data_IF_072987954493
#
_entry.id   IF_072987954493
#
_cell.length_a   1.000
_cell.length_b   1.000
_cell.length_c   1.000
_cell.angle_alpha   90.00
_cell.angle_beta   90.00
_cell.angle_gamma   90.00
#
_symmetry.space_group_name_H-M   'P 1'
#
loop_
_entity.id
_entity.type
_entity.pdbx_description
1 polymer ?
#
# COMPACT_ATOMS: atom_id res chain seq x y z
N UNK A 1 33.97 13.02 -7.88
CA UNK A 1 33.59 13.49 -9.29
C UNK A 1 32.32 12.39 -10.09
N UNK A 2 31.48 12.89 -10.13
CA UNK A 2 29.83 12.14 -10.69
C UNK A 2 29.93 11.93 -12.51
N UNK A 3 29.62 11.26 -13.01
CA UNK A 3 29.43 10.58 -14.51
C UNK A 3 28.56 10.13 -14.69
N UNK A 4 27.51 10.82 -15.66
CA UNK A 4 26.51 10.34 -16.16
C UNK A 4 26.30 9.46 -17.02
N UNK A 5 25.43 7.97 -16.43
CA UNK A 5 25.18 6.56 -17.03
C UNK A 5 23.78 6.82 -17.96
N UNK A 6 23.35 8.13 -17.86
CA UNK A 6 21.68 8.21 -18.41
C UNK A 6 21.21 7.29 -17.63
N UNK A 7 19.45 7.87 -18.13
CA UNK A 7 18.46 7.33 -17.66
C UNK A 7 18.27 5.32 -17.17
N UNK A 8 18.46 5.24 -16.16
CA UNK A 8 18.47 3.54 -16.19
C UNK A 8 17.54 3.44 -14.86
N UNK A 9 16.95 2.06 -15.04
CA UNK A 9 15.88 1.60 -13.56
C UNK A 9 16.49 1.10 -12.31
N UNK A 10 17.91 2.08 -11.52
CA UNK A 10 18.50 1.21 -10.61
C UNK A 10 17.94 2.30 -9.49
N UNK A 11 16.93 1.41 -9.14
CA UNK A 11 16.63 1.45 -7.23
C UNK A 11 17.03 0.51 -6.86
N UNK A 12 18.28 0.68 -5.79
CA UNK A 12 18.66 -0.81 -5.34
C UNK A 12 18.32 -0.50 -4.10
N UNK A 13 18.37 -1.50 -2.95
CA UNK A 13 18.68 -2.87 -3.56
C UNK A 13 16.90 -3.17 -3.59
N UNK A 14 16.59 -4.28 -4.86
CA UNK A 14 15.31 -4.76 -4.99
C UNK A 14 15.18 -6.31 -4.43
N UNK A 15 14.02 -6.12 -3.74
CA UNK A 15 13.52 -7.40 -3.00
C UNK A 15 13.50 -8.58 -4.34
N UNK A 16 13.32 -10.04 -4.02
CA UNK A 16 13.09 -10.91 -5.01
C UNK A 16 11.92 -11.67 -4.37
N UNK A 17 10.81 -11.30 -4.74
CA UNK A 17 9.67 -11.93 -4.74
C UNK A 17 8.81 -12.76 -5.04
N UNK A 18 8.72 -13.83 -4.38
CA UNK A 18 7.95 -15.11 -5.33
C UNK A 18 6.31 -15.36 -4.81
N UNK A 19 5.75 -14.66 -5.81
CA UNK A 19 3.83 -14.39 -6.02
C UNK A 19 3.46 -15.98 -6.10
N UNK A 20 2.63 -16.30 -5.31
CA UNK A 20 2.22 -17.72 -5.25
C UNK A 20 0.14 -17.71 -5.45
N UNK A 21 -0.13 -18.15 -6.71
CA UNK A 21 -1.18 -18.32 -6.72
C UNK A 21 -1.96 -19.48 -7.26
N UNK A 22 -3.29 -20.22 -7.04
CA UNK A 22 -3.92 -21.25 -7.82
C UNK A 22 -4.39 -21.07 -9.15
N UNK A 23 -4.00 -21.90 -10.11
CA UNK A 23 -4.44 -22.17 -11.45
C UNK A 23 -5.92 -22.53 -11.59
N UNK A 24 -6.68 -22.27 -12.53
CA UNK A 24 -8.39 -22.80 -12.42
C UNK A 24 -8.35 -24.12 -12.48
N UNK A 25 -7.72 -25.06 -12.51
CA UNK A 25 -7.36 -26.19 -12.35
C UNK A 25 -7.55 -26.61 -10.40
N UNK A 26 -6.42 -25.58 -9.34
CA UNK A 26 -6.56 -25.63 -8.15
C UNK A 26 -5.12 -26.03 -8.27
N UNK A 27 -4.06 -25.83 -9.56
CA UNK A 27 -2.47 -26.79 -9.07
C UNK A 27 -1.69 -25.21 -9.04
N UNK A 28 -0.84 -25.12 -7.96
CA UNK A 28 0.20 -23.90 -7.74
C UNK A 28 0.65 -23.37 -8.74
N UNK A 29 0.83 -21.46 -8.69
CA UNK A 29 1.49 -21.40 -9.43
C UNK A 29 2.34 -20.77 -9.07
N UNK A 30 3.78 -20.29 -9.61
CA UNK A 30 4.50 -19.55 -8.77
C UNK A 30 5.44 -18.37 -9.92
N UNK A 31 5.64 -17.00 -9.18
CA UNK A 31 6.71 -16.30 -10.34
C UNK A 31 7.41 -15.39 -9.42
N UNK A 32 8.27 -15.19 -10.02
CA UNK A 32 9.65 -13.62 -9.45
C UNK A 32 9.20 -12.41 -9.88
N UNK A 33 9.05 -11.44 -9.07
CA UNK A 33 8.66 -10.44 -9.12
C UNK A 33 9.73 -9.65 -8.42
N UNK A 34 10.49 -8.34 -8.96
CA UNK A 34 11.24 -7.47 -8.35
C UNK A 34 11.05 -5.95 -8.09
N UNK A 35 10.13 -5.68 -8.85
CA UNK A 35 9.34 -4.23 -8.72
C UNK A 35 7.71 -4.76 -7.40
N UNK A 36 8.47 -4.38 -6.29
CA UNK A 36 7.24 -4.15 -5.08
C UNK A 36 8.14 -3.39 -3.93
N UNK A 37 6.86 -2.76 -3.30
CA UNK A 37 7.45 -2.21 -1.92
C UNK A 37 6.10 -2.28 -1.05
N UNK A 38 6.26 -2.15 0.34
CA UNK A 38 5.49 -1.73 1.21
C UNK A 38 4.70 -0.24 0.64
N UNK A 39 3.19 -0.07 0.43
CA UNK A 39 2.67 0.94 0.50
C UNK A 39 2.26 1.78 1.19
N UNK A 40 2.39 1.39 2.59
CA UNK A 40 1.81 1.49 3.98
C UNK A 40 1.74 0.29 4.94
N UNK A 41 1.85 0.72 5.96
CA UNK A 41 1.70 -0.36 7.06
C UNK A 41 0.83 -1.96 7.07
N UNK A 42 0.00 -1.77 5.67
CA UNK A 42 -1.05 -2.94 5.46
C UNK A 42 -1.65 -3.15 3.89
N UNK A 43 -0.62 -2.48 3.48
CA UNK A 43 -0.52 -2.81 1.82
C UNK A 43 0.35 -2.51 1.24
N UNK A 44 0.83 -3.77 0.41
CA UNK A 44 1.76 -4.00 -0.44
C UNK A 44 1.48 -3.61 -2.51
N UNK A 45 2.66 -2.71 -2.83
CA UNK A 45 2.52 -2.26 -4.13
C UNK A 45 3.71 -3.27 -5.10
N UNK A 46 2.61 -3.85 -5.87
CA UNK A 46 3.96 -4.51 -6.69
C UNK A 46 3.58 -4.03 -8.61
N UNK A 47 4.65 -4.39 -8.97
CA UNK A 47 3.94 -4.01 -11.11
C UNK A 47 4.25 -5.21 -11.84
N UNK A 48 3.14 -5.98 -11.60
CA UNK A 48 3.29 -7.36 -12.92
C UNK A 48 1.66 -6.75 -14.04
N UNK A 49 2.70 -7.41 -15.29
CA UNK A 49 1.84 -6.83 -16.57
C UNK A 49 0.95 -8.43 -16.74
N UNK A 50 -0.15 -7.43 -17.40
CA UNK A 50 -1.57 -8.22 -16.99
C UNK A 50 -1.63 -9.55 -18.27
N UNK A 51 -0.75 -9.59 -18.96
CA UNK A 51 -0.30 -10.80 -19.45
C UNK A 51 0.47 -12.39 -18.88
N UNK A 52 0.62 -12.15 -17.22
CA UNK A 52 1.27 -13.21 -16.70
C UNK A 52 0.11 -14.20 -16.64
N UNK A 53 0.20 -15.06 -16.01
CA UNK A 53 -0.70 -15.97 -15.69
C UNK A 53 -1.26 -15.97 -14.27
N UNK A 54 -0.33 -14.99 -13.36
CA UNK A 54 -0.42 -14.90 -12.03
C UNK A 54 -1.64 -13.69 -11.96
N UNK A 55 -1.50 -12.85 -12.69
CA UNK A 55 -2.89 -11.78 -12.52
C UNK A 55 -3.94 -12.37 -13.09
N UNK A 56 -3.99 -12.89 -14.61
CA UNK A 56 -5.68 -14.06 -14.42
C UNK A 56 -5.75 -14.78 -13.25
N UNK A 57 -4.96 -15.56 -12.44
CA UNK A 57 -5.05 -16.09 -11.02
C UNK A 57 -6.05 -15.11 -10.27
N UNK A 58 -4.80 -13.96 -9.90
CA UNK A 58 -5.44 -13.18 -8.73
C UNK A 58 -6.43 -12.26 -9.20
N UNK A 59 -6.95 -11.79 -10.61
CA UNK A 59 -8.27 -11.52 -10.55
C UNK A 59 -9.22 -12.31 -10.42
N UNK A 60 -9.24 -13.97 -10.64
CA UNK A 60 -10.41 -14.90 -10.31
C UNK A 60 -10.57 -15.06 -8.91
N UNK A 61 -9.55 -15.50 -8.23
CA UNK A 61 -8.99 -15.88 -6.48
C UNK A 61 -9.19 -14.60 -5.61
N UNK A 62 -9.10 -13.64 -6.23
CA UNK A 62 -8.57 -12.29 -5.40
C UNK A 62 -7.87 -12.64 -3.86
N UNK A 63 -6.99 -13.34 -4.73
CA UNK A 63 -6.19 -13.92 -3.13
C UNK A 63 -4.67 -14.14 -3.87
N UNK A 64 -3.66 -13.89 -3.25
CA UNK A 64 -2.01 -14.29 -3.55
C UNK A 64 -1.23 -14.48 -2.18
N UNK A 65 0.03 -15.05 -2.85
CA UNK A 65 0.74 -14.80 -1.44
C UNK A 65 2.37 -14.23 -2.14
N UNK A 66 3.26 -13.79 -1.41
CA UNK A 66 4.37 -13.24 -1.25
C UNK A 66 5.69 -13.83 -0.50
N UNK A 67 6.43 -14.69 -0.99
CA UNK A 67 8.14 -15.48 0.00
C UNK A 67 8.63 -14.38 -0.98
N UNK A 68 9.45 -14.57 0.40
CA UNK A 68 10.86 -13.71 0.21
C UNK A 68 11.93 -14.82 -0.10
N UNK A 69 12.60 -14.32 -1.45
CA UNK A 69 13.75 -15.73 -1.83
C UNK A 69 14.85 -15.68 -0.98
N UNK A 70 15.15 -16.65 -0.72
CA UNK A 70 16.61 -16.77 0.01
C UNK A 70 17.36 -17.51 -0.85
N UNK A 71 19.29 -17.60 -0.34
CA UNK A 71 19.87 -17.96 -1.22
C UNK A 71 20.02 -19.84 -1.08
N UNK A 72 18.60 -20.01 -0.45
CA UNK A 72 19.18 -21.73 -0.96
C UNK A 72 17.79 -21.95 -1.72
N UNK A 73 16.70 -21.29 -2.20
CA UNK A 73 16.04 -21.51 -3.18
C UNK A 73 16.82 -20.48 -4.64
N UNK A 74 17.73 -20.23 -4.26
CA UNK A 74 18.10 -19.26 -5.31
C UNK A 74 18.07 -19.74 -7.21
N UNK A 75 18.01 -20.47 -7.47
CA UNK A 75 18.15 -21.22 -8.37
C UNK A 75 16.34 -21.44 -9.19
N UNK A 76 15.80 -22.34 -8.36
CA UNK A 76 14.37 -22.24 -8.64
C UNK A 76 13.62 -20.84 -8.52
N UNK A 77 13.77 -19.96 -7.73
CA UNK A 77 13.19 -18.82 -7.76
C UNK A 77 13.79 -17.72 -8.97
N UNK A 78 14.67 -17.58 -9.90
CA UNK A 78 14.95 -17.08 -10.80
C UNK A 78 14.26 -18.29 -12.40
N UNK A 79 14.28 -19.53 -12.17
CA UNK A 79 13.78 -20.45 -13.28
C UNK A 79 11.89 -20.45 -12.76
N UNK A 80 11.37 -20.02 -11.94
CA UNK A 80 9.75 -19.74 -11.95
C UNK A 80 9.64 -18.50 -12.21
N UNK A 81 10.99 -17.38 -12.09
CA UNK A 81 10.77 -16.01 -12.87
C UNK A 81 10.85 -15.59 -14.28
N UNK A 82 11.91 -16.99 -14.93
CA UNK A 82 12.17 -17.06 -16.60
C UNK A 82 11.21 -17.73 -17.36
N UNK A 83 10.69 -18.94 -16.63
CA UNK A 83 9.34 -19.70 -17.08
C UNK A 83 8.04 -19.05 -17.33
N UNK A 84 7.25 -18.74 -18.47
CA UNK A 84 5.59 -18.39 -18.06
C UNK A 84 4.64 -19.89 -17.36
N UNK A 85 4.15 -19.04 -17.00
CA UNK A 85 3.18 -20.22 -16.37
C UNK A 85 2.18 -20.43 -17.52
N UNK A 86 1.69 -19.67 -18.24
CA UNK A 86 1.13 -19.81 -19.86
C UNK A 86 1.54 -21.02 -20.48
N UNK A 87 2.45 -21.65 -20.24
CA UNK A 87 3.05 -22.41 -21.01
C UNK A 87 3.33 -23.69 -20.46
N UNK A 88 4.17 -23.35 -19.36
CA UNK A 88 4.81 -24.70 -18.37
C UNK A 88 3.49 -24.51 -16.96
N UNK A 89 2.39 -25.75 -16.95
CA UNK A 89 2.04 -25.40 -15.74
C UNK A 89 2.18 -26.19 -14.69
N UNK A 90 2.79 -27.36 -14.78
CA UNK A 90 3.83 -27.36 -13.48
C UNK A 90 4.94 -27.23 -13.12
N UNK A 91 5.29 -25.97 -13.35
CA UNK A 91 6.48 -24.94 -12.87
C UNK A 91 7.21 -25.40 -11.22
N UNK A 92 6.13 -25.27 -10.52
CA UNK A 92 6.08 -25.17 -9.76
C UNK A 92 6.65 -26.61 -8.58
N UNK A 93 6.17 -27.60 -9.49
CA UNK A 93 6.47 -29.07 -9.45
C UNK A 93 7.90 -28.77 -9.23
N UNK A 94 8.23 -28.64 -10.85
CA UNK A 94 10.04 -29.00 -11.57
C UNK A 94 10.55 -27.93 -10.55
N UNK A 95 10.01 -27.08 -9.39
CA UNK A 95 11.18 -26.01 -9.25
C UNK A 95 10.94 -27.13 -7.22
N UNK A 96 10.43 -28.28 -7.43
CA UNK A 96 11.12 -29.04 -6.65
C UNK A 96 10.17 -28.26 -5.02
N UNK A 97 9.35 -27.66 -5.37
CA UNK A 97 8.09 -26.42 -3.57
C UNK A 97 7.30 -27.34 -4.10
N UNK A 98 6.95 -27.65 -2.53
CA UNK A 98 5.75 -27.93 -1.77
C UNK A 98 4.65 -27.23 -1.68
N UNK A 99 3.34 -27.18 -2.12
CA UNK A 99 2.32 -26.06 -1.81
C UNK A 99 1.49 -26.62 -0.98
N UNK A 100 0.89 -25.99 0.07
CA UNK A 100 0.03 -25.78 1.07
C UNK A 100 -1.01 -25.34 1.18
N UNK A 101 -2.52 -25.22 1.28
CA UNK A 101 -3.43 -24.27 1.05
C UNK A 101 -3.01 -23.25 2.12
N UNK A 102 -2.81 -21.51 2.47
CA UNK A 102 -3.27 -20.88 3.33
C UNK A 102 -4.30 -20.92 3.91
N UNK A 103 -4.36 -20.38 5.28
CA UNK A 103 -5.28 -20.79 5.67
C UNK A 103 -6.00 -19.25 5.78
N UNK A 104 -5.19 -18.18 5.57
CA UNK A 104 -5.85 -16.78 6.17
C UNK A 104 -6.68 -16.49 4.30
N UNK A 105 -6.46 -17.00 3.51
CA UNK A 105 -6.07 -16.33 1.67
C UNK A 105 -6.48 -17.95 1.21
N UNK A 106 -7.24 -17.59 -0.49
CA UNK A 106 -7.40 -18.76 -1.30
C UNK A 106 -5.77 -18.91 -2.39
N UNK A 107 -4.97 -19.03 -1.55
CA UNK A 107 -3.44 -19.20 -2.48
C UNK A 107 -2.55 -20.01 -1.90
N UNK A 108 -2.22 -20.54 -2.32
CA UNK A 108 -0.32 -21.08 -1.85
C UNK A 108 0.17 -21.16 -0.97
N UNK A 109 0.95 -21.57 0.23
CA UNK A 109 1.84 -21.50 1.10
C UNK A 109 3.11 -22.21 0.25
N UNK A 110 4.27 -21.86 -0.20
CA UNK A 110 5.36 -22.88 -0.19
C UNK A 110 6.41 -22.82 0.98
N UNK A 111 6.63 -23.86 1.28
CA UNK A 111 7.30 -24.32 2.84
C UNK A 111 8.56 -24.44 2.30
N UNK A 112 9.01 -24.35 1.26
CA UNK A 112 10.57 -23.72 0.63
C UNK A 112 10.88 -22.40 1.51
N UNK A 113 9.97 -21.09 1.88
CA UNK A 113 10.19 -20.09 2.17
C UNK A 113 10.16 -19.59 3.63
N UNK A 114 11.22 -19.14 3.93
CA UNK A 114 11.17 -18.55 5.12
C UNK A 114 9.85 -17.67 5.86
N UNK A 115 10.05 -16.85 4.88
CA UNK A 115 8.53 -15.83 5.40
C UNK A 115 7.48 -15.86 4.18
N UNK A 116 6.49 -15.52 4.58
CA UNK A 116 5.49 -15.24 3.73
C UNK A 116 4.08 -14.08 4.30
N UNK A 117 4.34 -13.96 2.97
CA UNK A 117 2.79 -12.73 3.52
C UNK A 117 1.56 -13.04 2.29
N UNK A 118 0.41 -13.61 3.17
CA UNK A 118 -0.80 -13.65 2.51
C UNK A 118 -1.57 -12.11 2.02
N UNK A 119 -2.03 -12.23 1.00
CA UNK A 119 -2.78 -10.78 0.47
C UNK A 119 -3.97 -11.24 -0.07
N UNK A 120 -4.70 -10.25 0.25
CA UNK A 120 -6.15 -9.98 -0.87
C UNK A 120 -5.95 -9.03 -1.87
N UNK A 121 -6.30 -9.30 -2.76
CA UNK A 121 -6.57 -8.11 -4.01
C UNK A 121 -7.22 -7.05 -3.45
N UNK A 122 -6.63 -5.83 -3.19
CA UNK A 122 -7.31 -4.34 -2.95
C UNK A 122 -7.68 -3.59 -4.22
N UNK A 123 -6.23 -3.54 -5.58
CA UNK A 123 -6.93 -3.20 -6.53
C UNK A 123 -5.73 -3.65 -7.92
N UNK A 124 -6.20 -3.62 -8.91
CA UNK A 124 -5.20 -3.91 -10.10
C UNK A 124 -5.45 -2.86 -11.12
N UNK A 125 -4.73 -1.72 -11.84
CA UNK A 125 -4.57 -1.67 -13.25
C UNK A 125 -3.84 -2.20 -14.05
N UNK A 126 -4.54 -2.63 -15.30
CA UNK A 126 -3.66 -3.19 -16.31
C UNK A 126 -3.10 -2.32 -16.97
N UNK A 127 -2.92 -1.08 -17.13
CA UNK A 127 -2.65 0.77 -17.85
C UNK A 127 -1.06 0.48 -17.65
N UNK A 128 -0.69 -0.26 -16.73
CA UNK A 128 0.71 0.32 -15.98
C UNK A 128 1.16 -1.03 -15.13
N UNK A 129 0.16 -1.97 -15.40
CA UNK A 129 0.13 -3.03 -14.40
C UNK A 129 0.33 -3.46 -13.04
N UNK A 130 -0.35 -1.74 -12.36
CA UNK A 130 -0.10 -1.91 -10.58
C UNK A 130 -1.06 -2.74 -9.74
N UNK A 131 -0.46 -3.10 -9.30
CA UNK A 131 -1.05 -4.52 -8.55
C UNK A 131 -1.06 -3.95 -6.67
N UNK A 132 -2.13 -3.79 -5.97
CA UNK A 132 -2.36 -3.76 -4.83
C UNK A 132 -2.61 -4.75 -4.17
N UNK A 133 -2.23 -5.60 -2.72
CA UNK A 133 -2.58 -6.47 -2.22
C UNK A 133 -3.39 -5.80 -0.46
N UNK A 134 -4.26 -6.29 -0.16
CA UNK A 134 -3.67 -5.63 1.71
C UNK A 134 -3.39 -7.05 2.17
N UNK A 135 -2.34 -6.74 3.03
CA UNK A 135 -1.76 -7.63 3.86
C UNK A 135 -2.81 -8.81 5.14
N UNK A 136 -3.16 -9.54 5.01
CA UNK A 136 -4.06 -10.07 5.95
C UNK A 136 -3.17 -11.00 6.80
N UNK A 137 -2.06 -11.27 6.74
CA UNK A 137 -1.24 -12.76 7.52
C UNK A 137 0.19 -12.27 7.01
N UNK A 138 0.94 -12.38 8.39
CA UNK A 138 2.53 -12.94 7.49
C UNK A 138 2.85 -13.84 8.80
N UNK A 139 3.33 -14.72 7.70
CA UNK A 139 3.76 -15.89 8.25
C UNK A 139 5.35 -16.00 8.25
N UNK A 140 6.05 -16.42 9.41
CA UNK A 140 7.33 -16.81 9.33
C UNK A 140 7.89 -18.05 10.18
N UNK A 141 8.87 -18.58 9.65
CA UNK A 141 9.77 -19.95 10.30
C UNK A 141 9.89 -19.90 11.93
N UNK A 142 9.45 -20.29 12.73
CA UNK A 142 9.71 -19.94 14.41
C UNK A 142 11.07 -19.77 14.21
N UNK A 143 12.10 -20.84 13.45
CA UNK A 143 13.21 -20.72 14.00
C UNK A 143 14.25 -19.31 13.40
N UNK A 144 13.56 -18.45 13.00
CA UNK A 144 13.91 -16.62 12.54
C UNK A 144 13.70 -15.92 13.29
N UNK A 145 12.68 -16.62 14.77
CA UNK A 145 12.57 -15.54 15.81
C UNK A 145 13.01 -15.92 17.25
N UNK A 146 13.48 -14.72 17.62
CA UNK A 146 13.67 -14.77 19.37
C UNK A 146 12.73 -15.27 19.99
N UNK A 147 13.19 -15.42 21.41
CA UNK A 147 11.80 -16.36 22.51
C UNK A 147 11.08 -14.84 22.74
N UNK A 148 11.41 -13.71 22.34
CA UNK A 148 10.45 -12.44 22.42
C UNK A 148 9.57 -12.53 21.08
N UNK A 149 9.69 -12.80 20.24
CA UNK A 149 8.76 -13.25 18.84
C UNK A 149 9.58 -12.22 18.07
N UNK A 150 10.61 -11.39 18.19
CA UNK A 150 11.32 -10.26 17.18
C UNK A 150 11.96 -11.31 16.22
N UNK A 151 11.35 -10.59 15.00
CA UNK A 151 12.20 -11.30 13.67
C UNK A 151 13.88 -10.96 13.45
N UNK A 152 14.54 -12.20 13.32
CA UNK A 152 16.02 -12.06 12.72
C UNK A 152 16.25 -11.82 11.37
N UNK A 153 15.99 -11.32 10.71
CA UNK A 153 16.22 -10.99 8.96
C UNK A 153 17.35 -11.45 7.96
N UNK A 154 18.80 -11.11 8.94
CA UNK A 154 20.13 -11.51 8.86
C UNK A 154 20.35 -12.46 9.06
N UNK A 155 19.40 -13.59 9.53
CA UNK A 155 19.54 -15.01 9.56
C UNK A 155 19.37 -15.80 8.16
N UNK A 156 17.94 -15.25 7.63
CA UNK A 156 17.23 -15.75 6.84
C UNK A 156 18.08 -15.76 5.28
N UNK A 157 19.08 -15.29 4.91
CA UNK A 157 19.88 -15.21 4.04
C UNK A 157 19.02 -14.74 2.69
N UNK A 158 18.31 -14.00 2.28
CA UNK A 158 17.19 -13.51 1.92
C UNK A 158 17.74 -12.70 0.72
N UNK A 159 17.53 -12.61 -0.59
CA UNK A 159 18.17 -11.99 -1.99
C UNK A 159 17.40 -10.77 -1.58
N UNK A 160 18.66 -9.71 -2.81
CA UNK A 160 18.39 -8.83 -3.56
C UNK A 160 18.49 -8.90 -4.83
N UNK A 161 17.65 -8.32 -5.26
CA UNK A 161 18.41 -7.92 -6.93
C UNK A 161 19.06 -6.96 -7.36
N UNK A 162 19.53 -6.92 -7.84
CA UNK A 162 20.57 -5.81 -8.46
C UNK A 162 20.57 -5.66 -9.91
N UNK A 163 19.79 -4.56 -10.66
CA UNK A 163 19.10 -4.51 -12.16
C UNK A 163 20.68 -4.03 -12.92
N UNK A 164 21.66 -3.70 -12.10
CA UNK A 164 22.53 -2.74 -13.06
C UNK A 164 23.83 -4.04 -13.55
N UNK A 165 24.03 -5.22 -12.29
CA UNK A 165 24.77 -6.42 -12.83
C UNK A 165 23.77 -7.68 -13.41
N UNK A 166 22.46 -7.66 -12.98
CA UNK A 166 21.66 -8.40 -13.56
C UNK A 166 21.91 -9.72 -12.46
N UNK A 167 22.26 -9.48 -10.86
CA UNK A 167 22.91 -10.53 -10.30
C UNK A 167 21.98 -10.44 -9.25
N UNK A 168 21.97 -11.64 -8.46
CA UNK A 168 21.53 -11.79 -6.93
C UNK A 168 22.28 -11.26 -5.93
N UNK A 169 22.03 -10.60 -5.01
CA UNK A 169 23.30 -10.20 -3.63
C UNK A 169 22.09 -10.84 -2.61
N UNK A 170 22.96 -10.90 -1.26
CA UNK A 170 22.19 -11.07 -0.42
C UNK A 170 22.10 -10.03 0.75
N UNK A 171 21.14 -10.09 1.29
CA UNK A 171 21.19 -9.27 2.65
C UNK A 171 22.17 -9.11 4.02
N UNK A 172 22.97 -8.95 3.83
CA UNK A 172 23.62 -8.82 4.59
C UNK A 172 23.96 -8.30 6.56
N UNK A 173 24.86 -8.38 7.04
CA UNK A 173 24.82 -7.82 8.30
C UNK A 173 24.19 -7.03 9.32
N UNK A 174 23.63 -7.21 10.16
CA UNK A 174 22.85 -5.79 11.14
C UNK A 174 24.32 -4.63 10.90
N UNK A 175 24.26 -3.72 10.45
CA UNK A 175 25.01 -2.39 11.25
C UNK A 175 24.76 -1.43 11.73
N UNK A 176 23.60 -1.24 12.15
CA UNK A 176 22.97 -0.83 12.97
C UNK A 176 21.61 -0.17 13.38
N UNK A 177 21.46 0.48 14.83
CA UNK A 177 19.77 0.34 14.81
C UNK A 177 19.07 1.93 13.92
N UNK A 178 18.14 1.18 13.57
CA UNK A 178 17.13 2.75 12.68
C UNK A 178 16.90 3.51 13.85
N UNK A 179 16.81 4.74 13.29
CA UNK A 179 16.37 5.86 14.24
C UNK A 179 17.19 5.92 15.67
N UNK A 180 17.72 5.49 15.71
CA UNK A 180 18.43 5.30 17.41
C UNK A 180 19.89 6.60 17.17
N UNK A 181 20.62 6.39 16.20
CA UNK A 181 22.11 7.69 15.59
C UNK A 181 21.93 8.74 15.11
N UNK A 182 20.21 9.31 14.34
CA UNK A 182 19.87 10.47 13.95
C UNK A 182 19.17 11.23 15.07
N UNK A 183 19.10 10.89 16.14
CA UNK A 183 18.79 11.53 17.56
C UNK A 183 20.03 12.24 17.99
N UNK A 184 21.35 11.71 18.36
CA UNK A 184 22.58 11.79 18.88
C UNK A 184 23.48 12.54 17.90
N UNK A 185 23.69 13.73 17.83
CA UNK A 185 24.38 14.91 17.42
C UNK A 185 25.05 15.59 18.78
N UNK A 186 25.90 14.92 19.27
CA UNK A 186 26.63 15.46 20.24
C UNK A 186 27.56 14.37 20.69
N UNK A 187 29.07 14.58 20.29
CA UNK A 187 30.31 14.97 20.08
C UNK A 187 30.61 12.91 20.95
N UNK A 188 31.12 11.47 20.07
CA UNK A 188 31.26 10.65 20.23
C UNK A 188 33.05 10.74 20.46
N UNK A 189 33.81 10.60 21.55
CA UNK A 189 34.92 10.37 21.83
C UNK A 189 34.92 8.73 21.58
N UNK A 190 36.01 7.93 20.67
CA UNK A 190 35.61 6.85 21.19
C UNK A 190 36.00 6.03 22.64
N UNK A 191 35.15 5.13 22.48
CA UNK A 191 35.31 4.32 24.07
C UNK A 191 36.31 2.73 23.66
N UNK A 192 37.45 3.53 24.82
CA UNK A 192 38.62 1.97 25.12
C UNK A 192 37.36 0.91 25.01
N UNK A 193 38.83 -0.04 24.71
CA UNK A 193 37.99 -1.83 25.08
C UNK A 193 38.04 -1.94 26.31
N UNK A 194 36.85 -1.79 27.05
CA UNK A 194 36.16 -2.71 28.11
C UNK A 194 34.84 -2.59 28.39
N UNK A 195 34.50 -3.91 28.58
CA UNK A 195 33.51 -4.54 28.47
C UNK A 195 32.14 -4.08 29.50
N UNK A 196 31.09 -3.32 29.22
CA UNK A 196 29.82 -3.04 29.32
C UNK A 196 28.77 -2.99 29.00
N UNK A 197 28.10 -3.86 28.52
CA UNK A 197 26.55 -3.71 28.19
C UNK A 197 25.86 -3.74 29.15
N UNK A 198 25.82 -2.58 29.67
CA UNK A 198 24.87 -2.01 30.60
C UNK A 198 24.66 -0.61 30.72
N UNK A 199 24.06 0.30 29.77
CA UNK A 199 23.90 1.51 30.85
C UNK A 199 22.34 1.33 31.12
N UNK A 200 22.93 1.22 32.84
CA UNK A 200 21.94 1.72 33.95
C UNK A 200 20.64 1.89 34.05
N UNK A 201 18.96 1.20 33.86
CA UNK A 201 17.99 1.71 33.66
C UNK A 201 17.57 3.12 34.42
N UNK A 202 18.54 3.63 35.27
CA UNK A 202 18.76 4.52 35.94
C UNK A 202 19.65 6.25 34.85
N UNK A 203 20.66 5.58 34.18
CA UNK A 203 21.19 6.24 33.09
C UNK A 203 20.37 6.63 32.13
N UNK A 204 19.75 5.52 31.55
CA UNK A 204 18.58 6.48 30.71
C UNK A 204 17.77 6.91 31.09
N UNK A 205 17.04 6.87 32.42
CA UNK A 205 16.25 7.71 33.30
C UNK A 205 16.77 8.94 33.46
N UNK A 206 17.91 9.38 33.72
CA UNK A 206 18.74 10.33 33.84
C UNK A 206 18.33 11.23 32.37
N UNK A 207 18.73 10.70 31.19
CA UNK A 207 18.39 11.29 30.08
C UNK A 207 17.50 11.71 29.99
N UNK A 208 16.10 10.50 29.96
CA UNK A 208 15.27 11.33 29.71
C UNK A 208 14.76 12.68 30.51
N UNK A 209 15.24 12.63 31.71
CA UNK A 209 14.75 13.98 32.81
C UNK A 209 15.50 15.26 32.33
N UNK A 210 16.53 14.64 31.63
CA UNK A 210 17.57 16.36 31.55
C UNK A 210 16.69 17.05 30.13
N UNK A 211 15.66 16.14 29.47
CA UNK A 211 14.80 17.08 28.63
C UNK A 211 13.70 17.30 28.65
N UNK A 212 13.01 17.19 30.01
CA UNK A 212 11.71 16.62 30.38
C UNK A 212 10.55 17.71 29.69
N UNK A 213 11.09 19.52 29.93
CA UNK A 213 10.27 20.00 29.75
C UNK A 213 10.00 20.35 27.95
N UNK A 214 10.95 19.73 27.46
CA UNK A 214 10.57 19.88 26.06
C UNK A 214 9.96 18.75 25.17
N UNK A 215 10.13 17.78 26.39
CA UNK A 215 9.19 16.41 25.65
C UNK A 215 8.01 16.86 25.94
N UNK A 216 7.69 17.23 27.05
CA UNK A 216 6.03 17.93 27.24
C UNK A 216 5.45 18.31 26.64
N UNK A 217 6.28 19.53 26.51
CA UNK A 217 6.12 20.57 25.30
C UNK A 217 5.34 19.41 23.81
N UNK A 218 6.64 18.99 23.23
CA UNK A 218 5.82 18.74 22.24
C UNK A 218 4.65 17.42 22.32
N UNK A 219 4.90 16.52 23.58
CA UNK A 219 3.89 15.80 23.58
C UNK A 219 2.41 16.26 24.02
N UNK A 220 2.20 17.43 24.47
CA UNK A 220 1.05 18.36 24.09
C UNK A 220 1.11 19.20 23.04
N UNK A 221 1.80 19.54 21.96
CA UNK A 221 1.49 20.29 20.97
C UNK A 221 1.05 19.14 20.13
N UNK A 222 1.57 17.73 19.94
CA UNK A 222 1.22 16.59 19.32
C UNK A 222 -0.49 16.15 19.32
N UNK A 223 -0.63 15.87 21.03
CA UNK A 223 -1.91 15.75 21.39
C UNK A 223 -2.82 16.98 21.17
N UNK A 224 -2.46 18.14 21.15
CA UNK A 224 -3.56 18.85 20.07
C UNK A 224 -3.95 18.95 18.59
N UNK A 225 -2.45 19.04 18.20
CA UNK A 225 -2.92 18.53 16.81
C UNK A 225 -3.67 17.02 16.49
N UNK A 226 -3.28 16.10 17.43
CA UNK A 226 -4.33 14.59 17.44
C UNK A 226 -5.69 14.99 17.17
N UNK A 227 -5.95 15.60 18.34
CA UNK A 227 -7.25 16.21 18.73
C UNK A 227 -8.30 16.74 17.84
N UNK A 228 -7.55 17.95 17.03
CA UNK A 228 -7.59 19.13 15.96
C UNK A 228 -8.23 17.93 15.07
N UNK A 229 -7.40 17.11 14.08
CA UNK A 229 -7.17 16.08 13.37
C UNK A 229 -8.40 15.04 13.25
N UNK A 230 -8.74 14.57 14.95
CA UNK A 230 -10.02 13.71 15.38
C UNK A 230 -11.16 14.77 15.11
N UNK A 231 -11.68 16.13 15.13
CA UNK A 231 -12.70 17.24 15.01
C UNK A 231 -12.80 16.85 13.46
N UNK A 232 -11.68 17.30 12.77
CA UNK A 232 -11.83 17.57 11.31
C UNK A 232 -12.13 16.05 10.99
N UNK A 233 -11.65 14.97 11.32
CA UNK A 233 -12.70 13.53 10.71
C UNK A 233 -13.34 13.20 10.99
N UNK A 234 -14.03 14.06 12.29
CA UNK A 234 -15.70 13.51 12.36
C UNK A 234 -16.62 14.58 11.31
N UNK A 235 -16.64 15.67 11.52
CA UNK A 235 -16.70 16.71 10.53
C UNK A 235 -16.90 16.17 9.17
N UNK A 236 -15.71 16.00 9.20
CA UNK A 236 -15.41 15.17 7.41
C UNK A 236 -16.33 14.21 7.15
N UNK A 237 -16.30 13.02 8.08
CA UNK A 237 -17.28 12.33 8.00
C UNK A 237 -18.66 12.26 7.90
N UNK A 238 -18.97 12.89 9.01
CA UNK A 238 -20.81 13.36 8.87
C UNK A 238 -20.74 14.44 7.49
N UNK A 239 -20.02 15.05 6.99
CA UNK A 239 -20.20 15.74 6.04
C UNK A 239 -20.72 14.78 4.62
N UNK A 240 -20.09 13.56 4.61
CA UNK A 240 -19.90 12.53 3.45
C UNK A 240 -21.02 11.50 3.68
N UNK A 241 -21.80 11.52 5.02
CA UNK A 241 -22.82 10.71 5.06
C UNK A 241 -24.12 11.72 4.85
N UNK A 242 -23.93 12.93 5.39
CA UNK A 242 -25.36 13.68 4.88
C UNK A 242 -25.05 13.79 2.60
N UNK A 243 -24.35 13.79 2.40
CA UNK A 243 -23.69 13.97 1.33
C UNK A 243 -24.11 12.54 0.16
N UNK A 244 -23.75 11.56 0.46
CA UNK A 244 -24.61 10.12 0.35
C UNK A 244 -25.87 9.82 0.06
N UNK A 245 -26.36 10.64 1.37
CA UNK A 245 -28.12 9.80 1.15
C UNK A 245 -28.49 11.52 0.65
N UNK A 246 -27.77 12.29 0.11
CA UNK A 246 -28.71 12.97 -0.60
C UNK A 246 -28.17 12.77 -2.07
N UNK A 247 -27.63 11.78 -2.57
CA UNK A 247 -26.92 11.18 -3.73
C UNK A 247 -28.59 10.73 -4.52
N UNK A 248 -29.35 10.22 -4.46
CA UNK A 248 -30.67 10.36 -4.99
C UNK A 248 -31.21 11.09 -6.16
N UNK A 249 -31.51 12.59 -4.95
CA UNK A 249 -32.27 13.53 -4.93
C UNK A 249 -31.16 14.34 -5.95
N UNK A 250 -29.81 14.42 -5.95
CA UNK A 250 -28.90 15.46 -6.45
C UNK A 250 -28.86 14.46 -8.17
N UNK A 251 -28.99 13.61 -8.53
CA UNK A 251 -29.05 12.84 -9.48
C UNK A 251 -30.27 12.86 -10.55
N UNK A 252 -31.23 12.84 -9.57
CA UNK A 252 -32.80 13.48 -10.00
C UNK A 252 -33.06 14.93 -10.59
N UNK A 253 -32.42 15.88 -9.66
CA UNK A 253 -32.20 16.78 -10.12
C UNK A 253 -31.45 17.53 -11.85
N UNK A 254 -30.49 16.33 -11.54
CA UNK A 254 -29.20 16.52 -12.76
C UNK A 254 -30.41 16.13 -14.01
N UNK A 255 -31.08 15.00 -13.84
CA UNK A 255 -31.68 14.70 -15.06
C UNK A 255 -32.96 15.13 -14.75
N UNK A 256 -33.71 16.22 -14.46
CA UNK A 256 -34.57 17.11 -14.46
C UNK A 256 -34.03 18.19 -15.24
N UNK A 257 -33.07 18.96 -14.85
CA UNK A 257 -32.39 20.00 -15.48
C UNK A 257 -31.90 20.04 -17.05
N UNK A 258 -31.49 18.33 -17.10
CA UNK A 258 -31.49 18.36 -18.57
C UNK A 258 -32.79 17.43 -19.44
N UNK A 259 -33.61 17.67 -18.94
CA UNK A 259 -34.69 17.22 -19.52
C UNK A 259 -35.80 18.14 -20.36
N UNK A 260 -36.78 17.46 -20.90
CA UNK A 260 -37.65 18.29 -21.87
C UNK A 260 -38.54 19.00 -20.82
N UNK A 261 -38.61 18.40 -19.74
CA UNK A 261 -40.15 19.06 -18.46
C UNK A 261 -39.30 19.98 -18.10
N UNK A 262 -37.70 20.48 -17.87
CA UNK A 262 -37.28 21.08 -17.40
C UNK A 262 -37.46 22.69 -18.53
N UNK A 263 -37.57 22.15 -19.93
CA UNK A 263 -37.57 23.39 -21.09
C UNK A 263 -39.15 23.79 -20.44
N UNK A 264 -40.04 23.36 -20.93
CA UNK A 264 -41.49 22.66 -20.85
C UNK A 264 -42.26 24.04 -19.97
N UNK A 265 -41.26 23.46 -18.00
CA UNK A 265 -41.79 24.39 -17.09
C UNK A 265 -41.14 25.60 -17.25
N UNK A 266 -39.82 25.95 -17.65
CA UNK A 266 -39.13 27.15 -17.81
C UNK A 266 -40.19 28.35 -19.36
N UNK A 267 -40.48 27.33 -19.97
CA UNK A 267 -41.73 28.62 -20.62
C UNK A 267 -42.82 28.95 -20.33
N UNK A 268 -43.51 27.75 -19.47
CA UNK A 268 -44.24 28.14 -18.45
C UNK A 268 -43.98 29.27 -17.62
N UNK A 269 -42.98 29.12 -16.83
CA UNK A 269 -42.65 30.31 -16.05
C UNK A 269 -42.83 31.64 -16.58
N UNK A 270 -42.59 31.83 -18.14
CA UNK A 270 -41.93 32.91 -18.81
C UNK A 270 -43.30 33.24 -18.92
N UNK A 271 -44.46 32.50 -19.22
CA UNK A 271 -45.88 32.66 -19.68
C UNK A 271 -46.54 33.16 -18.67
N UNK A 272 -46.15 33.00 -17.31
CA UNK A 272 -46.52 33.38 -15.83
C UNK A 272 -47.99 32.55 -15.73
N UNK A 273 -47.78 30.94 -16.01
CA UNK A 273 -48.69 30.34 -15.95
C UNK A 273 -48.30 29.22 -14.39
N UNK A 274 -46.83 29.33 -13.72
CA UNK A 274 -46.00 29.55 -12.59
C UNK A 274 -46.11 30.53 -11.97
N UNK A 275 -47.05 30.50 -10.75
CA UNK A 275 -47.11 31.65 -9.55
C UNK A 275 -46.20 32.33 -9.47
N UNK A 276 -45.84 33.77 -9.15
CA UNK A 276 -44.79 34.42 -9.15
C UNK A 276 -44.33 34.22 -7.31
N UNK A 277 -44.81 33.43 -7.01
CA UNK A 277 -45.34 33.89 -5.31
C UNK A 277 -44.20 32.45 -4.90
N UNK A 278 -44.21 31.78 -6.16
CA UNK A 278 -43.30 30.33 -5.42
C UNK A 278 -41.81 30.32 -6.21
N UNK A 279 -41.02 29.96 -5.36
CA UNK A 279 -39.36 29.52 -5.72
C UNK A 279 -39.25 29.05 -6.54
N UNK A 280 -38.87 30.18 -7.86
CA UNK A 280 -38.53 29.11 -9.37
C UNK A 280 -37.11 29.57 -9.45
N UNK A 281 -36.19 29.28 -8.70
CA UNK A 281 -34.80 29.25 -8.44
C UNK A 281 -34.30 28.52 -9.83
N UNK A 282 -34.82 27.19 -9.77
CA UNK A 282 -34.60 26.21 -10.38
C UNK A 282 -34.69 25.97 -12.03
N UNK A 283 -35.44 26.96 -12.23
CA UNK A 283 -36.03 27.57 -13.69
C UNK A 283 -35.31 28.71 -14.46
N UNK A 284 -33.81 29.24 -14.11
CA UNK A 284 -33.28 29.98 -14.46
C UNK A 284 -32.02 29.45 -14.71
N UNK A 285 -31.33 30.02 -16.19
CA UNK A 285 -30.43 29.28 -16.87
C UNK A 285 -29.26 28.72 -15.84
N UNK A 286 -28.88 30.05 -14.68
CA UNK A 286 -27.81 30.27 -14.21
C UNK A 286 -27.33 29.20 -13.09
N UNK A 287 -28.92 29.37 -12.13
CA UNK A 287 -28.31 28.88 -11.08
C UNK A 287 -28.07 27.10 -10.66
N UNK A 288 -29.02 26.44 -11.64
CA UNK A 288 -28.75 25.03 -11.38
C UNK A 288 -27.80 24.48 -12.15
N UNK A 289 -27.31 25.24 -13.25
CA UNK A 289 -26.28 25.15 -14.00
C UNK A 289 -24.76 25.24 -12.78
N UNK A 290 -24.49 26.48 -12.20
CA UNK A 290 -23.75 26.85 -11.06
C UNK A 290 -23.53 25.35 -10.11
N UNK A 291 -24.99 25.43 -9.53
CA UNK A 291 -24.69 24.09 -8.68
C UNK A 291 -24.51 22.83 -8.75
N UNK A 292 -24.22 22.51 -10.04
CA UNK A 292 -23.65 21.06 -11.07
C UNK A 292 -22.52 21.36 -11.46
N UNK A 293 -22.07 22.19 -11.44
CA UNK A 293 -20.54 22.93 -12.22
C UNK A 293 -19.65 22.57 -10.45
N UNK A 294 -20.36 23.18 -9.80
CA UNK A 294 -19.86 23.11 -8.24
C UNK A 294 -19.73 21.74 -7.44
N UNK A 295 -20.94 21.07 -8.01
CA UNK A 295 -21.04 19.56 -7.31
C UNK A 295 -19.62 18.93 -8.24
N UNK A 296 -19.33 19.11 -9.16
CA UNK A 296 -17.92 18.34 -10.20
C UNK A 296 -16.73 19.00 -9.58
N UNK A 297 -16.41 20.05 -9.29
CA UNK A 297 -15.96 20.94 -8.55
C UNK A 297 -14.99 20.04 -7.31
N UNK A 298 -16.42 19.98 -6.45
CA UNK A 298 -16.43 18.98 -4.91
C UNK A 298 -15.73 17.59 -5.18
N UNK A 299 -16.39 17.02 -6.49
CA UNK A 299 -16.02 15.60 -6.63
C UNK A 299 -14.18 15.50 -6.98
N UNK A 300 -13.91 16.51 -7.58
CA UNK A 300 -12.59 16.73 -8.28
C UNK A 300 -11.20 16.83 -6.75
N UNK A 301 -12.12 17.99 -5.97
CA UNK A 301 -10.95 18.24 -5.07
C UNK A 301 -11.30 17.40 -3.91
N UNK A 302 -12.16 16.28 -3.78
CA UNK A 302 -12.47 15.12 -2.81
C UNK A 302 -10.86 14.10 -3.35
N UNK A 303 -11.26 14.06 -4.73
CA UNK A 303 -10.33 12.66 -5.51
C UNK A 303 -8.39 13.29 -5.10
N UNK A 304 -8.76 14.66 -4.93
CA UNK A 304 -7.49 15.11 -4.80
C UNK A 304 -6.79 15.16 -3.08
N UNK A 305 -8.07 15.45 -2.04
CA UNK A 305 -7.67 15.32 -0.85
C UNK A 305 -7.53 13.77 -1.02
N UNK A 306 -8.47 12.92 -1.16
CA UNK A 306 -7.75 11.50 -0.94
C UNK A 306 -6.55 11.42 -1.58
N UNK A 307 -6.13 11.51 -2.75
CA UNK A 307 -4.68 11.07 -3.04
C UNK A 307 -3.59 11.72 -2.27
N UNK A 308 -3.67 12.75 -2.11
CA UNK A 308 -2.94 13.41 -0.64
C UNK A 308 -3.22 12.37 0.49
N UNK A 309 -4.22 12.07 1.59
CA UNK A 309 -4.10 11.68 2.40
C UNK A 309 -3.98 9.79 1.95
N UNK A 310 -3.80 9.67 0.90
CA UNK A 310 -3.07 8.07 0.89
C UNK A 310 -1.62 8.03 0.25
N UNK A 311 -0.92 9.15 0.28
CA UNK A 311 0.14 8.95 -0.51
C UNK A 311 1.41 9.22 0.67
N UNK A 312 0.72 8.39 2.01
CA UNK A 312 1.87 8.95 3.21
C UNK A 312 2.98 7.88 3.68
#
# INVERSE_FOLDING_TARGET
MYKSIGVKPYLMPMPVLIIGTYNEDGTPNAMNAAYGSMRDSRTVSLYVQAKRKTIANILRTKAFTIHLADVENRQEADFVGCVSGNLVADKVEQAGWSATKSEDVEAPVFASFPFVMACTLFSYDPADGHLVGEVQNVLVEETFLDSYGQLHVDEMALLTYNPAEKCYNIVGDRVGEAFATGLNNEEQEEPDDGDSSRSTEEERRQALICNRSERIARVQRMERVMNELASLQAELNQALDHFESFKEQSDAFDAYYSSRDWMDDYEASSLGIIPEEMDQGVLTEDLPYDVLCENDELGRRMRDLARKLLLR
#
